data_IF_350099712045
#
_entry.id   IF_350099712045
#
_cell.length_a   1.000
_cell.length_b   1.000
_cell.length_c   1.000
_cell.angle_alpha   90.00
_cell.angle_beta   90.00
_cell.angle_gamma   90.00
#
_symmetry.space_group_name_H-M   'P 1'
#
loop_
_entity.id
_entity.type
_entity.pdbx_description
1 polymer ?
#
# COMPACT_ATOMS: atom_id res chain seq x y z
N UNK A 1 23.34 -45.37 -29.33
CA UNK A 1 24.77 -45.70 -29.56
C UNK A 1 25.09 -44.55 -28.98
N UNK A 2 25.66 -44.74 -27.77
CA UNK A 2 26.82 -43.74 -27.30
C UNK A 2 28.10 -43.83 -27.65
N UNK A 3 28.96 -42.28 -27.34
CA UNK A 3 30.06 -42.83 -26.19
C UNK A 3 30.08 -41.85 -25.34
N UNK A 4 29.89 -41.92 -24.00
CA UNK A 4 30.99 -41.67 -22.89
C UNK A 4 32.33 -41.33 -23.28
N UNK A 5 32.70 -40.21 -22.60
CA UNK A 5 33.88 -40.14 -21.84
C UNK A 5 33.58 -38.78 -21.22
N UNK A 6 33.97 -38.83 -19.74
CA UNK A 6 34.46 -38.74 -18.04
C UNK A 6 35.53 -37.88 -17.87
N UNK A 7 35.74 -37.30 -16.96
CA UNK A 7 36.35 -36.80 -15.58
C UNK A 7 37.68 -35.36 -16.30
N UNK A 8 37.31 -34.20 -15.49
CA UNK A 8 38.75 -33.84 -14.74
C UNK A 8 37.94 -33.12 -13.81
N UNK A 9 38.94 -33.30 -12.37
CA UNK A 9 38.68 -33.61 -11.25
C UNK A 9 39.28 -32.36 -10.59
N UNK A 10 38.69 -31.38 -9.55
CA UNK A 10 39.55 -31.43 -8.46
C UNK A 10 39.61 -29.57 -7.65
N UNK A 11 40.04 -29.37 -6.72
CA UNK A 11 39.98 -28.40 -5.65
C UNK A 11 38.84 -27.36 -5.38
N UNK A 12 38.37 -27.11 -4.12
CA UNK A 12 39.12 -27.03 -3.28
C UNK A 12 39.89 -25.68 -2.72
N UNK A 13 39.00 -24.67 -2.49
CA UNK A 13 39.94 -23.51 -1.29
C UNK A 13 38.83 -22.99 -0.69
N UNK A 14 39.22 -23.30 0.65
CA UNK A 14 38.68 -22.59 1.95
C UNK A 14 39.77 -21.19 2.25
N UNK A 15 39.31 -20.77 2.22
CA UNK A 15 39.73 -19.19 3.34
C UNK A 15 39.17 -19.38 4.63
N UNK A 16 38.92 -19.71 5.69
CA UNK A 16 39.05 -19.17 6.82
C UNK A 16 39.83 -17.47 7.14
N UNK A 17 39.35 -16.55 7.09
CA UNK A 17 39.63 -15.49 7.69
C UNK A 17 39.08 -15.53 9.82
N UNK A 18 39.44 -15.48 10.51
CA UNK A 18 39.18 -15.75 12.10
C UNK A 18 39.98 -14.29 11.93
N UNK A 19 38.99 -13.23 12.82
CA UNK A 19 38.88 -12.92 14.62
C UNK A 19 40.09 -11.63 14.76
N UNK A 20 39.74 -10.27 14.86
CA UNK A 20 40.37 -9.31 15.49
C UNK A 20 39.46 -8.74 16.49
N UNK A 21 39.58 -9.35 18.01
CA UNK A 21 38.17 -8.37 18.89
C UNK A 21 39.45 -7.81 19.73
N UNK A 22 39.03 -6.38 19.73
CA UNK A 22 39.98 -5.83 21.01
C UNK A 22 39.62 -4.24 21.37
N UNK A 23 38.41 -3.88 21.82
CA UNK A 23 38.82 -3.36 23.42
C UNK A 23 38.63 -1.98 23.27
N UNK A 24 37.49 -1.39 24.13
CA UNK A 24 37.41 -0.33 24.44
C UNK A 24 37.84 0.74 24.93
N UNK A 25 37.95 2.32 24.79
CA UNK A 25 38.12 3.56 24.72
C UNK A 25 36.54 3.91 25.08
N UNK A 26 36.72 4.15 27.15
CA UNK A 26 35.58 5.45 27.51
C UNK A 26 35.73 6.73 27.28
N UNK A 27 34.72 7.77 26.97
CA UNK A 27 34.60 8.82 27.58
C UNK A 27 35.19 9.88 26.50
N UNK A 28 34.18 10.58 25.54
CA UNK A 28 34.26 12.33 25.63
C UNK A 28 32.62 12.39 25.44
N UNK A 29 32.18 13.04 26.75
CA UNK A 29 31.23 13.97 27.23
C UNK A 29 30.83 15.12 26.31
N UNK A 30 30.20 15.43 26.09
CA UNK A 30 29.41 16.84 25.90
C UNK A 30 29.57 17.49 24.43
N UNK A 31 28.28 17.53 23.93
CA UNK A 31 27.98 19.16 23.27
C UNK A 31 27.30 18.86 22.11
N UNK A 32 26.39 19.87 21.52
CA UNK A 32 25.11 20.52 22.19
C UNK A 32 23.82 20.00 20.99
N UNK A 33 22.81 19.87 21.46
CA UNK A 33 21.51 19.96 20.58
C UNK A 33 21.75 20.93 19.50
N UNK A 34 21.40 20.80 18.01
CA UNK A 34 21.36 20.97 16.99
C UNK A 34 20.18 21.37 17.12
N UNK A 35 19.31 21.85 16.85
CA UNK A 35 17.69 21.88 16.25
C UNK A 35 17.66 21.09 14.83
N UNK A 36 17.41 20.30 14.58
CA UNK A 36 17.04 20.04 13.19
C UNK A 36 15.62 20.85 12.55
N UNK A 37 15.85 21.71 11.46
CA UNK A 37 14.24 22.49 11.06
C UNK A 37 13.60 21.42 10.79
N UNK A 38 12.13 21.31 11.28
CA UNK A 38 11.19 20.66 11.01
C UNK A 38 10.91 20.55 9.03
N UNK A 39 10.89 19.86 8.17
CA UNK A 39 10.15 20.00 6.99
C UNK A 39 9.77 18.65 6.52
N UNK A 40 9.10 17.85 7.73
CA UNK A 40 8.61 16.46 6.88
C UNK A 40 7.28 17.67 5.72
N UNK A 41 7.89 16.67 4.01
CA UNK A 41 6.75 16.90 3.07
C UNK A 41 5.39 16.30 3.45
N UNK A 42 4.35 17.20 3.91
CA UNK A 42 2.99 16.78 4.40
C UNK A 42 2.20 16.52 2.74
N UNK A 43 2.84 15.19 2.10
CA UNK A 43 1.91 15.21 1.16
C UNK A 43 0.40 14.58 1.27
N UNK A 44 -0.55 15.55 1.64
CA UNK A 44 -1.69 15.12 1.81
C UNK A 44 -2.15 14.43 0.50
N UNK A 45 -3.11 13.71 0.57
CA UNK A 45 -3.85 13.17 -0.60
C UNK A 45 -4.61 13.86 -0.77
N UNK A 46 -4.13 14.91 -1.93
CA UNK A 46 -4.58 15.81 -2.64
C UNK A 46 -6.17 14.44 -3.67
N UNK A 47 -6.77 14.25 -3.08
CA UNK A 47 -7.78 13.64 -3.72
C UNK A 47 -9.31 14.01 -2.93
N UNK A 48 -10.23 15.12 -3.29
CA UNK A 48 -11.66 14.77 -3.21
C UNK A 48 -12.19 13.71 -3.46
N UNK A 49 -12.40 12.45 -2.43
CA UNK A 49 -12.80 11.46 -2.74
C UNK A 49 -14.05 11.04 -3.49
N UNK A 50 -14.48 12.25 -3.85
CA UNK A 50 -15.37 12.45 -5.03
C UNK A 50 -15.53 12.75 -5.99
N UNK A 51 -14.19 12.92 -6.48
CA UNK A 51 -14.21 14.01 -7.64
C UNK A 51 -12.85 13.96 -8.33
N UNK A 52 -11.87 13.07 -7.47
CA UNK A 52 -10.49 13.26 -8.49
C UNK A 52 -10.29 11.58 -9.37
N UNK A 53 -9.79 11.35 -10.78
CA UNK A 53 -9.97 10.23 -11.45
C UNK A 53 -8.71 9.76 -10.88
N UNK A 54 -7.37 10.66 -10.71
CA UNK A 54 -6.23 10.24 -10.59
C UNK A 54 -5.85 10.53 -9.21
N UNK A 55 -5.30 9.76 -8.60
CA UNK A 55 -4.77 9.63 -7.53
C UNK A 55 -3.02 9.39 -7.75
N UNK A 56 -2.52 10.42 -6.33
CA UNK A 56 -0.80 9.87 -6.45
C UNK A 56 -0.07 9.15 -5.09
N UNK A 57 -0.18 8.28 -5.15
CA UNK A 57 0.80 7.28 -4.23
C UNK A 57 2.21 7.26 -3.71
N UNK A 58 2.88 7.77 -2.67
CA UNK A 58 3.89 8.14 -2.45
C UNK A 58 4.78 7.11 -2.02
N UNK A 59 6.34 6.39 -2.36
CA UNK A 59 6.96 5.76 -2.39
C UNK A 59 8.70 5.86 -2.03
N UNK A 60 8.16 6.11 -0.56
CA UNK A 60 9.30 6.55 0.16
C UNK A 60 9.97 5.68 0.10
N UNK A 61 10.61 4.69 -0.38
CA UNK A 61 11.90 3.21 -0.49
C UNK A 61 11.95 3.03 -1.86
N UNK A 62 11.45 3.93 -2.99
CA UNK A 62 11.68 3.44 -4.18
C UNK A 62 12.42 4.28 -4.95
N UNK A 63 13.92 3.58 -5.98
CA UNK A 63 14.83 4.38 -6.02
C UNK A 63 14.76 4.87 -7.03
N UNK A 64 13.38 4.25 -8.51
CA UNK A 64 13.64 5.37 -9.31
C UNK A 64 12.72 6.50 -9.18
N UNK A 65 11.95 6.40 -8.98
CA UNK A 65 10.82 7.48 -8.61
C UNK A 65 10.23 7.83 -7.07
N UNK A 66 9.81 8.66 -6.64
CA UNK A 66 8.98 9.35 -5.53
C UNK A 66 7.47 8.69 -5.39
N UNK A 67 6.31 8.80 -6.31
CA UNK A 67 5.02 8.27 -6.45
C UNK A 67 4.63 7.46 -7.45
N UNK A 68 3.51 7.20 -7.63
CA UNK A 68 2.84 6.74 -8.72
C UNK A 68 1.69 7.30 -8.99
N UNK A 69 1.06 7.14 -10.17
CA UNK A 69 0.00 7.55 -10.55
C UNK A 69 -1.03 6.54 -10.68
N UNK A 70 -2.59 6.62 -9.97
CA UNK A 70 -3.38 5.36 -10.33
C UNK A 70 -4.54 5.92 -10.59
N UNK A 71 -5.34 6.00 -12.08
CA UNK A 71 -6.60 5.94 -12.45
C UNK A 71 -7.39 4.92 -11.76
N UNK A 72 -9.41 5.90 -11.92
CA UNK A 72 -9.87 5.01 -11.05
C UNK A 72 -10.65 4.24 -12.60
N UNK A 73 -11.12 3.25 -11.99
CA UNK A 73 -11.60 1.72 -12.63
C UNK A 73 -13.09 2.12 -13.23
N UNK A 74 -13.70 2.75 -12.09
CA UNK A 74 -15.00 2.52 -12.49
C UNK A 74 -15.10 4.40 -12.11
N UNK A 75 -15.49 5.07 -12.95
CA UNK A 75 -15.69 7.11 -13.15
C UNK A 75 -17.00 7.10 -13.90
N UNK A 76 -17.37 5.78 -14.08
CA UNK A 76 -18.95 6.09 -15.18
C UNK A 76 -19.92 6.87 -14.04
N UNK A 77 -20.98 7.64 -14.59
CA UNK A 77 -21.79 7.94 -13.52
C UNK A 77 -22.98 6.91 -13.21
N UNK A 78 -22.66 6.45 -12.55
CA UNK A 78 -23.93 5.38 -11.74
C UNK A 78 -23.33 3.93 -11.59
N UNK A 79 -21.72 4.19 -11.86
CA UNK A 79 -20.94 2.92 -10.93
C UNK A 79 -20.97 2.64 -9.49
N UNK A 80 -21.29 1.69 -9.20
CA UNK A 80 -22.04 1.75 -7.58
C UNK A 80 -20.16 0.92 -7.02
N UNK A 81 -18.69 1.38 -7.60
CA UNK A 81 -17.85 1.82 -7.41
C UNK A 81 -17.40 2.76 -6.24
N UNK A 82 -16.99 2.44 -4.48
CA UNK A 82 -16.20 3.82 -4.10
C UNK A 82 -14.63 3.43 -3.95
N UNK A 83 -14.02 4.15 -3.89
CA UNK A 83 -12.56 4.27 -4.08
C UNK A 83 -12.89 4.64 -2.48
N UNK A 84 -11.70 3.22 -1.48
CA UNK A 84 -11.42 3.01 -0.02
C UNK A 84 -9.87 3.73 -0.20
N UNK A 85 -9.14 3.98 0.76
CA UNK A 85 -7.78 4.36 0.93
C UNK A 85 -7.66 3.20 1.80
N UNK A 86 -6.92 2.32 2.08
CA UNK A 86 -6.62 1.51 2.61
C UNK A 86 -4.93 1.12 2.93
N UNK A 87 -4.62 0.73 4.48
CA UNK A 87 -3.45 0.37 4.55
C UNK A 87 -2.89 -0.49 4.14
N UNK A 88 -2.18 -0.78 3.43
CA UNK A 88 -1.49 -1.62 2.27
C UNK A 88 -0.73 -3.49 2.60
N UNK A 89 -0.49 -3.18 3.60
CA UNK A 89 -0.09 -4.04 4.65
C UNK A 89 -1.40 -4.97 5.27
N UNK A 90 -2.44 -4.01 5.40
CA UNK A 90 -3.69 -5.02 6.32
C UNK A 90 -4.50 -5.24 4.73
N UNK A 91 -4.65 -4.61 3.81
CA UNK A 91 -5.03 -5.58 2.70
C UNK A 91 -4.52 -6.33 1.86
N UNK A 92 -3.23 -6.48 2.13
CA UNK A 92 -2.12 -7.80 1.66
C UNK A 92 -2.56 -8.80 2.36
N UNK A 93 -2.28 -8.75 3.86
CA UNK A 93 -3.18 -9.94 4.57
C UNK A 93 -4.40 -10.68 4.98
N UNK A 94 -5.45 -9.55 4.50
CA UNK A 94 -6.38 -10.00 4.32
C UNK A 94 -6.59 -10.70 2.80
N UNK A 95 -5.85 -10.16 1.86
CA UNK A 95 -5.79 -10.89 0.41
C UNK A 95 -5.18 -12.85 0.68
N UNK A 96 -4.15 -12.94 1.35
CA UNK A 96 -3.38 -13.65 1.46
C UNK A 96 -3.65 -14.70 2.77
N UNK A 97 -5.09 -14.96 3.14
CA UNK A 97 -6.32 -15.35 3.46
C UNK A 97 -7.05 -15.87 2.58
N UNK A 98 -6.87 -15.46 1.16
CA UNK A 98 -7.49 -15.97 0.27
C UNK A 98 -7.18 -17.14 -0.45
N UNK A 99 -8.56 -18.27 0.00
CA UNK A 99 -7.31 -19.34 -0.09
C UNK A 99 -8.62 -19.77 -1.72
N UNK A 100 -8.96 -18.83 -2.96
CA UNK A 100 -8.96 -19.38 -3.51
C UNK A 100 -8.95 -19.26 -4.55
N UNK A 101 -7.98 -17.98 -4.63
CA UNK A 101 -6.68 -17.61 -5.61
C UNK A 101 -5.42 -18.02 -5.41
N UNK A 102 -4.69 -18.02 -6.58
CA UNK A 102 -3.24 -18.28 -6.54
C UNK A 102 -2.50 -17.05 -5.44
N UNK A 103 -2.01 -17.55 -4.48
CA UNK A 103 -1.30 -16.74 -3.60
C UNK A 103 0.26 -15.83 -4.21
N UNK A 104 0.74 -15.38 -4.73
CA UNK A 104 1.34 -14.67 -4.75
C UNK A 104 2.39 -14.30 -3.95
N UNK A 105 4.36 -15.15 -4.48
CA UNK A 105 5.02 -15.05 -3.98
C UNK A 105 5.35 -13.60 -3.18
N UNK A 106 6.77 -13.29 -2.31
CA UNK A 106 7.16 -12.43 -1.85
C UNK A 106 7.92 -11.98 -2.99
N UNK A 107 8.01 -10.36 -3.26
CA UNK A 107 8.44 -9.38 -4.44
C UNK A 107 9.98 -9.79 -4.62
N UNK A 108 11.34 -10.35 -3.27
CA UNK A 108 12.18 -10.85 -3.66
C UNK A 108 12.70 -11.80 -4.11
N UNK A 109 11.17 -12.77 -4.07
CA UNK A 109 11.15 -14.39 -5.00
C UNK A 109 11.25 -14.25 -6.43
N UNK A 110 10.27 -12.83 -7.04
CA UNK A 110 9.89 -12.58 -8.41
C UNK A 110 11.15 -12.67 -9.38
N UNK A 111 11.09 -13.07 -10.70
CA UNK A 111 12.01 -13.25 -11.43
C UNK A 111 12.24 -11.89 -11.72
N UNK A 112 13.95 -11.24 -12.00
CA UNK A 112 13.74 -9.82 -12.05
C UNK A 112 13.02 -9.06 -13.75
N UNK A 113 12.84 -9.86 -14.57
CA UNK A 113 11.84 -9.34 -15.65
C UNK A 113 10.56 -8.83 -15.73
N UNK A 114 10.06 -9.80 -14.39
CA UNK A 114 8.62 -9.68 -14.11
C UNK A 114 8.69 -7.74 -12.75
N UNK A 115 9.68 -8.12 -12.02
CA UNK A 115 9.66 -6.84 -11.42
C UNK A 115 10.27 -5.21 -11.98
N UNK A 116 11.20 -5.67 -13.16
CA UNK A 116 11.47 -4.47 -14.31
C UNK A 116 9.99 -4.21 -14.95
N UNK A 117 9.66 -5.20 -15.41
CA UNK A 117 8.46 -4.81 -16.09
C UNK A 117 7.20 -4.23 -15.14
N UNK A 118 7.16 -4.73 -13.64
CA UNK A 118 5.95 -3.71 -13.00
C UNK A 118 6.78 -2.51 -13.12
N UNK A 119 8.00 -2.31 -12.42
CA UNK A 119 8.32 -0.88 -12.54
C UNK A 119 8.02 -0.07 -13.63
N UNK A 120 8.33 -0.55 -14.58
CA UNK A 120 8.05 0.41 -15.86
C UNK A 120 6.65 0.34 -16.42
N UNK A 121 5.87 -0.23 -15.96
CA UNK A 121 4.63 -0.22 -15.78
C UNK A 121 4.00 1.03 -15.10
N UNK A 122 4.20 0.99 -13.90
CA UNK A 122 4.45 2.10 -12.90
C UNK A 122 5.22 3.28 -12.95
N UNK A 123 5.43 3.40 -13.44
CA UNK A 123 6.49 4.87 -13.78
C UNK A 123 5.47 5.74 -13.80
N UNK A 124 5.62 6.80 -12.98
CA UNK A 124 5.15 8.28 -13.39
C UNK A 124 5.17 8.79 -14.99
N UNK A 125 6.62 8.38 -15.82
CA UNK A 125 6.51 9.21 -16.92
C UNK A 125 6.17 7.99 -18.07
N UNK A 126 5.26 7.27 -17.67
CA UNK A 126 4.75 6.20 -18.29
C UNK A 126 3.27 7.26 -18.73
N UNK A 127 3.40 7.42 -20.56
CA UNK A 127 1.94 7.62 -20.78
C UNK A 127 0.99 7.23 -20.32
N UNK A 128 0.60 5.87 -20.32
CA UNK A 128 -0.29 4.62 -19.91
C UNK A 128 -0.48 4.60 -18.35
N UNK A 129 -1.60 5.42 -17.67
CA UNK A 129 -1.95 5.65 -16.00
C UNK A 129 -2.58 3.90 -15.81
N UNK A 130 -1.65 3.65 -14.84
CA UNK A 130 -1.99 2.23 -14.26
C UNK A 130 -3.28 2.26 -13.74
N UNK A 131 -4.58 1.62 -14.25
CA UNK A 131 -5.63 1.56 -12.81
C UNK A 131 -5.64 1.05 -11.49
N UNK A 132 -6.07 1.80 -10.79
CA UNK A 132 -6.43 1.04 -9.49
C UNK A 132 -7.06 -0.47 -8.92
N UNK A 133 -6.21 -1.04 -8.08
CA UNK A 133 -6.50 -2.39 -7.58
C UNK A 133 -8.44 -1.91 -7.37
N UNK A 134 -8.98 -3.57 -7.67
CA UNK A 134 -10.27 -3.38 -7.51
C UNK A 134 -10.24 -4.52 -6.79
N UNK A 135 -10.97 -4.75 -5.90
CA UNK A 135 -11.27 -6.12 -4.88
C UNK A 135 -12.88 -6.41 -4.33
N UNK A 136 -12.50 -7.52 -4.24
CA UNK A 136 -14.16 -8.22 -3.11
C UNK A 136 -13.74 -7.94 -1.78
N UNK A 137 -14.33 -8.22 -1.00
CA UNK A 137 -14.24 -8.00 0.58
C UNK A 137 -15.18 -8.79 0.92
N UNK A 138 -15.15 -10.10 1.91
CA UNK A 138 -16.22 -10.59 2.96
C UNK A 138 -15.49 -10.87 4.18
N UNK A 139 -16.50 -11.57 5.44
CA UNK A 139 -15.94 -12.33 5.97
C UNK A 139 -16.63 -13.80 6.17
N UNK A 140 -15.15 -14.79 6.53
CA UNK A 140 -15.74 -16.10 6.55
C UNK A 140 -14.95 -17.14 7.89
N UNK A 141 -15.92 -17.81 8.36
CA UNK A 141 -15.73 -18.88 9.19
C UNK A 141 -14.19 -18.99 9.26
N UNK A 142 -13.37 -18.74 10.57
CA UNK A 142 -11.93 -19.52 10.29
C UNK A 142 -12.09 -21.17 10.17
N UNK A 143 -11.05 -21.74 9.69
CA UNK A 143 -10.75 -23.09 9.84
C UNK A 143 -10.11 -23.40 10.98
N UNK A 144 -10.74 -22.79 12.00
CA UNK A 144 -9.97 -23.53 13.19
C UNK A 144 -11.21 -24.13 14.56
N UNK A 145 -10.90 -24.97 15.27
CA UNK A 145 -11.56 -25.16 16.61
C UNK A 145 -12.65 -24.23 16.93
N UNK A 146 -12.16 -22.58 16.96
CA UNK A 146 -12.88 -21.88 17.80
C UNK A 146 -13.69 -21.46 16.68
N UNK A 147 -13.51 -21.34 15.24
CA UNK A 147 -13.83 -21.49 13.72
C UNK A 147 -15.17 -22.02 13.86
N UNK A 148 -15.29 -23.28 14.26
CA UNK A 148 -16.17 -24.77 14.15
C UNK A 148 -17.14 -24.49 15.53
N UNK A 149 -16.85 -23.21 16.32
CA UNK A 149 -17.84 -23.25 16.86
C UNK A 149 -18.58 -21.93 16.64
N UNK A 150 -18.22 -21.01 15.64
CA UNK A 150 -18.34 -20.20 15.09
C UNK A 150 -18.21 -18.90 15.98
N UNK A 151 -17.32 -18.89 16.34
CA UNK A 151 -16.75 -17.74 17.38
C UNK A 151 -15.68 -16.67 16.45
N UNK A 152 -14.82 -17.62 15.67
CA UNK A 152 -14.00 -16.94 15.02
C UNK A 152 -14.21 -16.56 13.94
N UNK A 153 -14.63 -15.13 13.19
CA UNK A 153 -14.42 -15.23 11.59
C UNK A 153 -13.42 -14.01 11.16
N UNK A 154 -13.25 -14.11 10.20
CA UNK A 154 -11.71 -13.23 9.67
C UNK A 154 -12.33 -12.99 8.03
N UNK A 155 -11.89 -11.45 8.06
CA UNK A 155 -12.11 -10.57 6.84
C UNK A 155 -10.85 -11.25 5.93
N UNK A 156 -11.77 -11.65 4.53
CA UNK A 156 -10.81 -11.90 3.48
C UNK A 156 -11.19 -11.15 2.24
N UNK A 157 -10.18 -10.75 1.44
CA UNK A 157 -10.17 -9.72 0.52
C UNK A 157 -9.82 -10.37 -0.75
N UNK A 158 -10.56 -10.35 -1.95
CA UNK A 158 -10.17 -11.58 -2.99
C UNK A 158 -9.77 -9.97 -4.59
N UNK A 159 -8.74 -10.34 -4.86
CA UNK A 159 -8.26 -9.19 -5.79
C UNK A 159 -8.97 -9.40 -7.50
N UNK A 160 -9.72 -9.06 -8.21
CA UNK A 160 -10.58 -8.80 -9.06
C UNK A 160 -9.73 -8.21 -10.45
N UNK A 161 -8.51 -7.21 -9.86
CA UNK A 161 -7.49 -6.72 -10.47
C UNK A 161 -6.20 -6.66 -9.81
N UNK A 162 -5.21 -6.23 -10.71
CA UNK A 162 -3.90 -5.15 -9.77
C UNK A 162 -2.96 -6.07 -8.33
N UNK A 163 -3.46 -7.46 -8.17
CA UNK A 163 -3.34 -8.23 -7.01
C UNK A 163 -1.25 -7.41 -7.57
N UNK A 164 -0.61 -7.91 -8.45
CA UNK A 164 0.81 -7.79 -8.53
C UNK A 164 1.48 -6.37 -8.63
N UNK A 165 0.55 -5.53 -8.46
CA UNK A 165 0.83 -4.22 -8.29
C UNK A 165 0.28 -3.55 -6.91
N UNK A 166 -0.46 -4.09 -6.13
CA UNK A 166 -0.48 -3.68 -4.77
C UNK A 166 0.67 -4.34 -4.16
N UNK A 167 1.13 -5.44 -4.82
CA UNK A 167 2.29 -6.49 -3.53
C UNK A 167 3.51 -5.83 -4.05
N UNK A 168 3.65 -4.93 -5.00
CA UNK A 168 4.84 -4.11 -5.76
C UNK A 168 4.95 -2.80 -4.71
N UNK A 169 4.04 -2.40 -4.59
CA UNK A 169 3.65 -1.01 -4.35
C UNK A 169 3.83 -1.12 -2.62
N UNK A 170 3.55 -2.23 -2.05
CA UNK A 170 4.04 -2.55 -0.57
C UNK A 170 5.42 -2.77 -0.21
N UNK A 171 6.27 -3.68 -1.36
CA UNK A 171 7.33 -4.11 -1.52
C UNK A 171 8.16 -2.33 -1.93
N UNK A 172 7.80 -1.48 -2.61
CA UNK A 172 8.25 -0.26 -2.82
C UNK A 172 7.86 0.74 -2.17
N UNK A 173 7.62 0.32 -0.79
CA UNK A 173 7.35 1.23 0.30
C UNK A 173 6.12 2.23 0.49
N UNK A 174 5.32 1.36 -0.39
CA UNK A 174 3.41 2.22 0.13
C UNK A 174 3.09 2.15 1.14
N UNK A 175 2.44 2.90 2.02
CA UNK A 175 1.82 2.79 3.45
C UNK A 175 0.80 2.42 3.22
N UNK A 176 -0.24 3.14 2.08
CA UNK A 176 -1.23 3.11 1.84
C UNK A 176 -1.71 3.08 0.42
N UNK A 177 -2.65 2.73 0.27
CA UNK A 177 -3.54 2.66 -1.73
C UNK A 177 -4.73 2.89 -1.62
N UNK A 178 -5.24 3.57 -2.68
CA UNK A 178 -6.34 3.80 -3.01
C UNK A 178 -7.15 2.71 -3.81
N UNK A 179 -8.03 1.75 -3.63
CA UNK A 179 -8.50 0.72 -3.57
C UNK A 179 -9.93 0.85 -4.33
N UNK A 180 -10.08 0.32 -5.53
CA UNK A 180 -12.11 -0.01 -5.40
C UNK A 180 -12.72 -0.79 -4.74
N UNK A 181 -13.88 -0.74 -4.58
CA UNK A 181 -14.58 -2.08 -4.22
C UNK A 181 -16.07 -1.77 -4.09
N UNK A 182 -16.67 -2.28 -4.51
CA UNK A 182 -18.57 -2.20 -4.38
C UNK A 182 -18.86 -1.12 -3.20
N UNK A 183 -20.01 -0.60 -3.64
CA UNK A 183 -20.56 0.48 -2.24
C UNK A 183 -21.29 -0.16 -1.24
N UNK A 184 -21.36 -1.58 -1.16
CA UNK A 184 -21.67 -2.33 -0.25
C UNK A 184 -21.21 -3.27 0.66
N UNK A 185 -19.58 -3.27 0.05
CA UNK A 185 -18.65 -4.01 0.31
C UNK A 185 -17.22 -2.81 0.80
N UNK A 186 -17.84 -1.72 1.01
CA UNK A 186 -16.75 -0.61 1.03
C UNK A 186 -16.65 -0.31 2.37
N UNK A 187 -17.77 -0.50 3.31
CA UNK A 187 -17.91 -0.62 4.92
C UNK A 187 -16.81 -1.28 5.39
N UNK A 188 -17.17 -2.59 5.05
CA UNK A 188 -16.50 -3.94 5.35
C UNK A 188 -14.99 -3.87 5.19
N UNK A 189 -14.75 -3.21 3.93
CA UNK A 189 -12.97 -2.92 3.55
C UNK A 189 -12.64 -1.82 4.32
N UNK A 190 -12.96 -0.84 4.91
CA UNK A 190 -12.89 0.01 5.46
C UNK A 190 -12.78 -0.16 7.20
N UNK A 191 -13.72 -0.70 7.39
CA UNK A 191 -13.41 -1.54 9.02
C UNK A 191 -11.91 -2.79 8.87
N UNK A 192 -11.53 -3.57 8.14
CA UNK A 192 -10.61 -4.42 8.07
C UNK A 192 -9.34 -3.91 7.95
N UNK A 193 -9.18 -3.01 6.86
CA UNK A 193 -8.29 -2.62 6.41
C UNK A 193 -7.86 -0.35 5.63
N UNK A 194 -9.26 -0.06 6.28
CA UNK A 194 -8.93 0.96 6.46
C UNK A 194 -7.64 1.62 6.77
N UNK A 195 -6.74 3.04 6.63
CA UNK A 195 -5.92 3.60 7.32
C UNK A 195 -6.76 4.48 8.53
N UNK A 196 -6.56 4.23 9.85
CA UNK A 196 -6.51 4.85 11.08
C UNK A 196 -6.20 6.36 10.92
N UNK A 197 -6.89 7.51 10.80
CA UNK A 197 -6.07 8.17 10.89
C UNK A 197 -5.83 8.99 9.37
N UNK A 198 -6.28 9.36 8.92
CA UNK A 198 -6.03 10.73 8.14
C UNK A 198 -7.13 11.99 8.30
N UNK A 199 -6.47 12.93 8.86
CA UNK A 199 -7.55 13.98 9.27
C UNK A 199 -8.25 14.21 8.12
N UNK A 200 -9.82 14.27 8.75
CA UNK A 200 -10.84 14.82 7.37
C UNK A 200 -10.29 15.73 6.70
N UNK A 201 -10.52 15.25 5.44
CA UNK A 201 -11.29 16.13 4.41
C UNK A 201 -12.74 16.02 3.57
N UNK A 202 -13.53 16.42 3.87
CA UNK A 202 -14.66 16.08 3.50
C UNK A 202 -16.14 15.84 3.58
N UNK A 203 -16.38 16.22 5.09
CA UNK A 203 -17.92 16.04 5.63
C UNK A 203 -18.58 16.96 6.34
N UNK A 204 -17.88 18.61 5.56
CA UNK A 204 -18.91 19.65 6.11
C UNK A 204 -19.51 20.37 4.55
N UNK A 205 -19.89 19.68 3.33
CA UNK A 205 -21.18 20.00 2.81
C UNK A 205 -22.17 19.82 2.47
N UNK A 206 -22.90 20.32 3.72
CA UNK A 206 -23.80 20.13 4.22
C UNK A 206 -24.99 20.99 5.35
N UNK A 207 -24.67 22.13 5.30
CA UNK A 207 -25.85 22.40 6.52
C UNK A 207 -25.54 23.93 6.12
N UNK A 208 -26.40 24.17 5.59
CA UNK A 208 -26.80 25.72 4.96
C UNK A 208 -27.17 26.66 6.04
N UNK A 209 -26.27 27.77 5.85
CA UNK A 209 -26.54 29.11 5.95
C UNK A 209 -26.63 30.03 5.14
N UNK A 210 -28.38 30.32 4.80
CA UNK A 210 -28.85 31.13 3.89
C UNK A 210 -28.43 32.16 4.20
N UNK A 211 -28.55 33.57 2.85
CA UNK A 211 -28.22 34.61 3.15
C UNK A 211 -29.33 35.55 3.77
N UNK A 212 -29.26 36.17 4.98
CA UNK A 212 -30.04 36.85 5.35
C UNK A 212 -29.82 37.33 7.07
N UNK A 213 -28.66 38.15 6.94
CA UNK A 213 -28.75 39.26 8.50
C UNK A 213 -27.50 40.01 8.54
N UNK A 214 -28.12 41.36 7.79
CA UNK A 214 -27.79 42.45 7.98
C UNK A 214 -28.32 43.13 9.06
N UNK A 215 -27.15 44.12 10.22
CA UNK A 215 -27.07 43.82 11.31
C UNK A 215 -28.17 46.09 10.86
N UNK A 216 -29.12 46.09 11.23
CA UNK A 216 -29.49 47.31 12.00
C UNK A 216 -29.42 47.93 12.57
N UNK A 217 -28.45 49.27 12.60
CA UNK A 217 -28.35 50.02 13.87
C UNK A 217 -28.87 50.91 13.92
N UNK A 218 -29.33 50.61 15.63
CA UNK A 218 -30.04 51.46 15.86
C UNK A 218 -29.97 52.75 16.96
N UNK A 219 -30.00 53.66 17.77
CA UNK A 219 -29.58 54.35 18.34
C UNK A 219 -28.11 55.12 18.21
N UNK A 220 -28.07 56.39 18.47
CA UNK A 220 -28.82 57.54 18.81
C UNK A 220 -28.34 58.95 18.67
#
# INVERSE_FOLDING_TARGET
MEPFVVMGHSQMNRSLGRFSASILDPAFLRSPFLSMPSSVPSVLPNGDPSSGSLWIVPLPAHAGYDHVRLARVFADEGARHEVVVVDVRRLLQCADRDDTDYVLKPVDEWHAGKVRGIREFLDPSNERIPQMPYVTVSRRRVASIAGWFGLAHEGVVAFRNGQHRARYLAYAGALWLPVEAHEREAPLLRELCGVALMPEYGADAGAGLGPDALPRHSGN
#
